data_IF_382088003433
#
_entry.id   IF_382088003433
#
_cell.length_a   1.000
_cell.length_b   1.000
_cell.length_c   1.000
_cell.angle_alpha   90.00
_cell.angle_beta   90.00
_cell.angle_gamma   90.00
#
_symmetry.space_group_name_H-M   'P 1'
#
loop_
_entity.id
_entity.type
_entity.pdbx_description
1 polymer ?
#
# COMPACT_ATOMS: atom_id res chain seq x y z
N UNK A 1 -14.61 18.64 2.05
CA UNK A 1 -15.34 17.40 1.12
C UNK A 1 -15.41 17.42 0.16
N UNK A 2 -14.53 16.39 -0.77
CA UNK A 2 -14.39 16.39 -2.54
C UNK A 2 -13.30 15.17 -2.64
N UNK A 3 -14.08 13.60 -3.04
CA UNK A 3 -13.89 12.93 -3.36
C UNK A 3 -13.62 12.62 -5.08
N UNK A 4 -12.89 11.67 -5.28
CA UNK A 4 -12.84 10.91 -6.84
C UNK A 4 -13.70 10.17 -7.01
N UNK A 5 -14.87 9.41 -7.77
CA UNK A 5 -15.39 8.34 -8.29
C UNK A 5 -14.53 7.52 -9.49
N UNK A 6 -13.45 6.20 -8.39
CA UNK A 6 -12.87 5.67 -8.97
C UNK A 6 -13.67 4.87 -9.93
N UNK A 7 -14.51 4.22 -9.61
CA UNK A 7 -15.39 3.63 -10.53
C UNK A 7 -16.76 3.86 -10.87
N UNK A 8 -17.53 3.37 -12.10
CA UNK A 8 -18.81 3.47 -11.80
C UNK A 8 -19.45 2.28 -12.20
N UNK A 9 -20.11 1.41 -11.42
CA UNK A 9 -20.44 -0.08 -12.11
C UNK A 9 -21.87 0.11 -12.20
N UNK A 10 -22.37 1.33 -13.01
CA UNK A 10 -23.51 0.88 -13.43
C UNK A 10 -24.07 1.68 -14.50
N UNK A 11 -24.59 1.77 -15.61
CA UNK A 11 -25.10 2.33 -16.65
C UNK A 11 -26.41 2.74 -15.97
N UNK A 12 -26.95 3.87 -16.35
CA UNK A 12 -28.55 4.25 -16.52
C UNK A 12 -29.28 3.51 -16.68
N UNK A 13 -30.13 2.99 -16.30
CA UNK A 13 -30.92 1.88 -16.66
C UNK A 13 -31.03 0.61 -16.40
N UNK A 14 -29.59 0.22 -15.60
CA UNK A 14 -29.53 -1.20 -15.39
C UNK A 14 -29.94 -1.48 -13.89
N UNK A 15 -30.42 -2.78 -13.82
CA UNK A 15 -31.50 -3.33 -12.29
C UNK A 15 -29.88 -4.17 -11.67
N UNK A 16 -29.73 -2.89 -10.50
CA UNK A 16 -28.32 -3.51 -9.64
C UNK A 16 -29.61 -3.95 -8.60
N UNK A 17 -28.37 -5.96 -8.33
CA UNK A 17 -29.21 -6.70 -7.34
C UNK A 17 -28.57 -5.51 -5.95
N UNK A 18 -29.42 -5.84 -5.18
CA UNK A 18 -29.29 -5.84 -3.29
C UNK A 18 -27.79 -6.06 -3.16
N UNK A 19 -26.83 -5.16 -3.01
CA UNK A 19 -25.35 -5.24 -2.71
C UNK A 19 -24.72 -4.87 -4.10
N UNK A 20 -24.90 -4.55 -4.45
CA UNK A 20 -23.57 -3.78 -5.59
C UNK A 20 -23.50 -2.50 -5.33
N UNK A 21 -21.50 -2.36 -5.36
CA UNK A 21 -21.09 -1.41 -5.13
C UNK A 21 -21.33 -0.34 -6.43
N UNK A 22 -22.36 0.71 -6.06
CA UNK A 22 -22.33 1.84 -6.94
C UNK A 22 -21.09 2.79 -7.33
N UNK A 23 -20.48 3.14 -6.32
CA UNK A 23 -19.41 3.63 -6.48
C UNK A 23 -18.72 3.52 -5.22
N UNK A 24 -17.00 3.67 -6.10
CA UNK A 24 -16.25 3.25 -5.14
C UNK A 24 -15.16 5.17 -4.87
N UNK A 25 -15.35 5.71 -3.95
CA UNK A 25 -14.68 6.86 -3.63
C UNK A 25 -13.58 6.90 -2.91
N UNK A 26 -12.19 7.38 -3.68
CA UNK A 26 -11.39 7.44 -3.11
C UNK A 26 -10.88 8.96 -3.04
N UNK A 27 -9.99 8.88 -1.23
CA UNK A 27 -9.60 10.25 -1.02
C UNK A 27 -7.79 9.92 -1.39
N UNK A 28 -7.68 10.83 -2.83
CA UNK A 28 -6.40 11.07 -3.24
C UNK A 28 -5.32 11.72 -3.10
N UNK A 29 -6.07 12.87 -1.48
CA UNK A 29 -5.52 13.38 -1.19
C UNK A 29 -4.30 13.05 -0.14
N UNK A 30 -4.52 12.03 0.58
CA UNK A 30 -3.98 11.28 1.59
C UNK A 30 -3.78 9.55 1.30
N UNK A 31 -2.44 9.19 0.15
CA UNK A 31 -2.61 7.84 -0.25
C UNK A 31 -2.06 6.85 0.77
N UNK A 32 -1.38 5.69 0.47
CA UNK A 32 -0.69 5.03 1.10
C UNK A 32 -0.04 4.42 0.38
N UNK A 33 1.15 3.80 0.89
CA UNK A 33 2.25 2.78 0.04
C UNK A 33 2.15 1.44 1.10
N UNK A 34 1.35 0.15 0.08
CA UNK A 34 1.30 -0.67 0.82
C UNK A 34 2.22 -1.73 0.08
N UNK A 35 3.17 -2.29 1.19
CA UNK A 35 4.09 -3.22 1.12
C UNK A 35 4.38 -4.90 1.94
N UNK A 36 5.40 -5.20 2.13
CA UNK A 36 5.56 -6.05 2.54
C UNK A 36 6.76 -6.33 3.18
N UNK A 37 6.95 -6.56 4.40
CA UNK A 37 7.73 -6.95 5.28
C UNK A 37 8.05 -8.43 5.80
N UNK A 38 9.72 -8.50 5.69
CA UNK A 38 10.04 -9.90 6.51
C UNK A 38 9.78 -10.26 7.57
N UNK A 39 9.33 -11.06 7.96
CA UNK A 39 8.86 -11.66 9.71
C UNK A 39 10.34 -10.74 10.74
N UNK A 40 11.65 -11.59 10.48
CA UNK A 40 12.44 -11.07 11.05
C UNK A 40 12.75 -9.54 10.90
N UNK A 41 12.24 -9.18 10.19
CA UNK A 41 12.28 -6.93 10.29
C UNK A 41 11.05 -6.40 10.93
N UNK A 42 9.95 -7.22 11.38
CA UNK A 42 8.62 -6.71 12.59
C UNK A 42 9.28 -6.55 13.58
N UNK A 43 10.12 -7.21 14.11
CA UNK A 43 10.27 -6.44 15.70
C UNK A 43 11.06 -4.89 15.47
N UNK A 44 11.74 -4.60 14.31
CA UNK A 44 12.45 -3.06 13.81
C UNK A 44 11.34 -2.15 14.01
N UNK A 45 10.54 -2.65 13.15
CA UNK A 45 9.74 -1.52 12.86
C UNK A 45 8.16 -1.13 13.43
N UNK A 46 7.97 0.05 13.78
CA UNK A 46 6.99 0.02 14.78
C UNK A 46 5.99 1.62 14.12
N UNK A 47 4.67 1.14 14.80
CA UNK A 47 3.58 2.47 14.04
C UNK A 47 4.60 3.75 14.40
N UNK A 48 3.62 4.77 13.17
CA UNK A 48 4.14 6.32 13.89
C UNK A 48 5.67 6.37 13.12
N UNK A 49 6.48 5.27 12.56
CA UNK A 49 7.73 5.60 12.34
C UNK A 49 8.25 6.45 10.80
N UNK A 50 8.80 7.08 10.70
CA UNK A 50 9.28 7.70 9.28
C UNK A 50 9.43 7.10 8.59
N UNK A 51 8.96 7.35 7.34
CA UNK A 51 9.92 6.31 5.74
C UNK A 51 9.74 7.33 4.84
N UNK A 52 10.75 7.23 3.73
CA UNK A 52 10.72 7.51 2.91
C UNK A 52 10.18 6.74 1.29
N UNK A 53 9.69 7.41 0.97
CA UNK A 53 8.78 6.04 -0.30
C UNK A 53 9.28 7.07 -1.70
N UNK A 54 9.80 6.51 -2.52
CA UNK A 54 10.63 6.25 -4.04
C UNK A 54 9.44 5.65 -5.32
N UNK A 55 9.59 6.72 -6.11
CA UNK A 55 8.37 6.02 -7.02
C UNK A 55 9.69 4.93 -8.39
N UNK A 56 9.15 4.57 -8.44
CA UNK A 56 10.14 3.31 -9.57
C UNK A 56 9.73 4.15 -11.18
N UNK A 57 10.75 4.26 -11.90
CA UNK A 57 11.20 4.83 -13.00
C UNK A 57 10.48 6.39 -13.17
N UNK A 58 10.54 6.95 -11.77
CA UNK A 58 10.16 8.68 -12.05
C UNK A 58 11.77 9.07 -11.45
N UNK A 59 11.70 10.09 -11.67
CA UNK A 59 12.80 11.66 -11.33
C UNK A 59 13.62 11.06 -9.82
N UNK A 60 13.27 10.30 -9.08
CA UNK A 60 13.87 10.35 -7.88
C UNK A 60 13.34 10.42 -6.98
N UNK A 61 12.52 11.56 -7.22
CA UNK A 61 12.01 12.10 -6.01
C UNK A 61 11.64 11.34 -4.72
N UNK A 62 11.55 11.50 -3.61
CA UNK A 62 11.46 11.01 -2.12
C UNK A 62 10.25 11.69 -1.99
N UNK A 63 8.95 11.26 -1.11
CA UNK A 63 8.13 11.16 -0.23
C UNK A 63 8.25 11.04 1.01
N UNK A 64 7.84 12.09 1.82
CA UNK A 64 7.94 11.56 3.18
C UNK A 64 6.53 11.19 3.57
N UNK A 65 6.71 10.07 4.30
CA UNK A 65 5.13 9.34 5.04
C UNK A 65 5.44 8.61 6.34
N UNK A 66 4.71 8.05 7.11
CA UNK A 66 4.76 7.20 8.17
C UNK A 66 3.66 6.25 8.47
N UNK A 67 4.64 5.50 9.14
CA UNK A 67 4.16 4.18 9.10
C UNK A 67 2.90 4.26 9.98
N UNK A 68 1.46 3.63 9.34
CA UNK A 68 0.33 3.79 9.75
C UNK A 68 -0.47 2.54 10.08
N UNK A 69 0.01 1.69 9.26
CA UNK A 69 -0.50 0.03 9.55
C UNK A 69 0.59 -0.98 9.60
N UNK A 70 0.34 -1.87 10.46
CA UNK A 70 1.18 -3.21 10.60
C UNK A 70 0.19 -3.95 10.47
N UNK A 71 0.31 -5.05 9.65
CA UNK A 71 -0.63 -6.33 9.94
C UNK A 71 -0.17 -7.56 11.11
N UNK A 72 -1.40 -7.28 11.66
CA UNK A 72 -1.18 -8.54 13.37
C UNK A 72 -1.16 -10.37 12.53
N UNK A 73 -1.19 -10.14 11.67
CA UNK A 73 -1.10 -11.44 10.82
C UNK A 73 -0.31 -11.79 9.71
N UNK A 74 0.81 -12.69 9.64
CA UNK A 74 1.51 -13.05 8.33
C UNK A 74 0.39 -13.43 7.46
N UNK A 75 1.50 -13.11 6.18
CA UNK A 75 0.78 -13.50 4.52
C UNK A 75 2.05 -14.60 4.23
N UNK A 76 1.67 -15.37 3.60
CA UNK A 76 2.58 -16.36 2.68
C UNK A 76 2.76 -15.60 1.19
N UNK A 77 4.00 -15.19 0.97
CA UNK A 77 4.18 -14.89 -0.42
C UNK A 77 4.28 -16.38 -1.05
N UNK A 78 3.69 -16.95 -2.28
CA UNK A 78 3.62 -17.54 -3.11
C UNK A 78 4.39 -17.66 -4.04
N UNK A 79 5.64 -18.65 -4.39
CA UNK A 79 6.94 -18.51 -5.11
C UNK A 79 6.13 -19.67 -6.01
N UNK A 80 6.19 -19.55 -7.41
CA UNK A 80 5.66 -20.32 -7.75
C UNK A 80 7.43 -21.67 -8.04
N UNK A 81 6.78 -22.52 -7.37
CA UNK A 81 7.63 -23.75 -6.70
C UNK A 81 8.61 -24.44 -8.69
N UNK A 82 9.74 -24.45 -8.47
CA UNK A 82 10.15 -25.21 -9.87
C UNK A 82 11.37 -26.34 -8.82
N UNK A 83 11.86 -26.15 -7.81
CA UNK A 83 12.71 -27.35 -7.08
C UNK A 83 12.57 -26.98 -5.35
N UNK A 84 13.11 -28.21 -5.18
CA UNK A 84 12.45 -28.60 -3.53
C UNK A 84 13.40 -28.14 -2.61
N UNK A 85 13.53 -26.63 -2.44
CA UNK A 85 14.24 -26.12 -1.46
C UNK A 85 13.22 -24.98 -1.10
N UNK A 86 12.02 -24.00 -1.46
CA UNK A 86 11.68 -23.10 -1.76
C UNK A 86 11.01 -23.06 0.13
N UNK A 87 11.77 -22.07 0.94
CA UNK A 87 11.14 -21.89 1.62
C UNK A 87 9.97 -20.41 1.65
N UNK A 88 8.62 -21.14 2.12
CA UNK A 88 7.89 -20.34 2.50
C UNK A 88 8.50 -18.96 3.50
N UNK A 89 8.44 -17.82 2.94
CA UNK A 89 8.52 -16.81 3.73
C UNK A 89 6.88 -15.81 4.09
N UNK A 90 7.23 -15.71 5.27
CA UNK A 90 6.25 -15.28 6.24
C UNK A 90 6.78 -13.58 6.19
N UNK A 91 5.66 -12.93 5.20
CA UNK A 91 5.73 -11.76 5.29
C UNK A 91 4.68 -10.92 6.17
N UNK A 92 4.67 -9.81 6.47
CA UNK A 92 3.83 -9.01 7.09
C UNK A 92 3.41 -7.72 5.94
N UNK A 93 2.16 -7.23 5.67
CA UNK A 93 1.37 -6.32 5.21
C UNK A 93 1.79 -5.03 6.16
N UNK A 94 2.56 -3.61 5.31
CA UNK A 94 2.80 -2.50 6.23
C UNK A 94 1.77 -1.96 5.36
N UNK A 95 1.55 -0.43 5.93
CA UNK A 95 1.22 0.33 4.99
C UNK A 95 1.70 2.31 5.64
N UNK A 96 2.02 2.88 4.84
CA UNK A 96 2.53 4.37 5.11
C UNK A 96 1.80 4.88 4.59
N UNK A 97 1.63 6.06 5.23
CA UNK A 97 0.25 6.90 5.01
C UNK A 97 1.49 8.21 4.55
N UNK A 98 0.78 8.70 3.16
CA UNK A 98 1.39 10.33 2.46
C UNK A 98 0.58 11.17 2.23
N UNK A 99 1.06 12.13 2.31
CA UNK A 99 0.27 13.35 1.71
C UNK A 99 0.32 13.49 0.09
N UNK A 100 -0.59 13.78 -0.58
CA UNK A 100 -0.25 14.01 -1.90
C UNK A 100 -1.50 15.17 -2.37
N UNK A 101 -0.81 16.32 -1.93
CA UNK A 101 -1.70 17.03 -2.08
C UNK A 101 -2.02 18.13 -3.53
N UNK A 102 -0.52 17.39 -4.72
CA UNK A 102 -0.44 17.51 -5.87
C UNK A 102 -0.58 16.35 -6.76
N UNK A 103 -2.11 15.51 -6.04
CA UNK A 103 -2.41 14.00 -6.90
C UNK A 103 -1.11 13.60 -7.89
N UNK A 104 -0.32 13.57 -7.69
CA UNK A 104 0.70 12.91 -8.71
C UNK A 104 1.36 11.67 -8.20
N UNK A 105 0.77 11.11 -6.69
CA UNK A 105 1.08 9.89 -6.54
C UNK A 105 -0.58 9.11 -7.17
N UNK A 106 -0.31 8.63 -8.11
CA UNK A 106 -1.68 7.86 -8.90
C UNK A 106 -1.83 6.11 -7.94
N UNK A 107 -2.63 5.38 -7.97
CA UNK A 107 -2.62 4.31 -7.13
C UNK A 107 -2.17 2.88 -8.54
N UNK A 108 -1.84 2.18 -8.19
CA UNK A 108 -0.91 1.35 -9.08
C UNK A 108 0.57 1.52 -9.59
N UNK A 109 0.95 2.76 -8.96
CA UNK A 109 2.63 3.19 -9.42
C UNK A 109 3.19 1.94 -8.57
N UNK A 110 4.26 1.38 -8.91
CA UNK A 110 5.20 1.06 -8.34
C UNK A 110 6.54 1.99 -7.66
N UNK A 111 6.81 1.34 -6.55
CA UNK A 111 7.09 2.22 -5.56
C UNK A 111 8.52 1.17 -4.36
N UNK A 112 9.49 1.95 -3.37
CA UNK A 112 10.33 1.15 -2.75
C UNK A 112 9.86 2.38 -1.94
N UNK A 113 9.93 1.44 -0.43
CA UNK A 113 9.80 2.16 0.60
C UNK A 113 10.96 1.91 1.85
N UNK A 114 11.73 3.25 2.42
CA UNK A 114 12.52 2.50 3.19
C UNK A 114 12.05 3.37 4.30
N UNK A 115 11.79 2.63 5.23
CA UNK A 115 11.61 2.89 7.19
C UNK A 115 13.18 3.14 7.91
N UNK A 116 12.88 4.37 8.39
CA UNK A 116 13.98 4.64 9.25
C UNK A 116 13.97 3.75 10.54
N UNK A 117 14.75 3.25 10.94
CA UNK A 117 15.14 2.63 12.47
C UNK A 117 15.84 3.58 13.11
N UNK A 118 15.17 3.61 14.51
CA UNK A 118 15.33 4.42 15.78
C UNK A 118 16.43 3.74 15.87
N UNK A 119 17.58 4.67 16.00
CA UNK A 119 18.98 3.91 16.77
C UNK A 119 18.92 3.54 17.94
N UNK A 120 18.99 2.61 18.38
CA UNK A 120 18.60 2.12 19.75
C UNK A 120 20.63 2.62 20.66
#
# INVERSE_FOLDING_TARGET
MGGLVLARSANPGELAAVGTTIITLGDLDNVWFEGYLAEKDLGKVRYGQPAAITIDGGPGEKYSGTVSYIAAKAEFTPKTVETYRERVTMVYRVRIKLPNPKRVLKVGMPAEAVISLDKQ
#
